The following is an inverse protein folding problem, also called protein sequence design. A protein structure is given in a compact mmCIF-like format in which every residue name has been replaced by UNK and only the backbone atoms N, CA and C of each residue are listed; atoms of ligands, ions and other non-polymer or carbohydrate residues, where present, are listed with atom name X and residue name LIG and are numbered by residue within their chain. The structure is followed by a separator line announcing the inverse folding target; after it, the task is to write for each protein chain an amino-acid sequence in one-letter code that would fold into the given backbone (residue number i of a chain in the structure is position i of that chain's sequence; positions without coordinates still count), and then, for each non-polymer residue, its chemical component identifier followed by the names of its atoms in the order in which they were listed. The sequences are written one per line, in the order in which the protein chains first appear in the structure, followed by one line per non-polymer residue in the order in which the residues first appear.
data_IF_750109327565
#
_entry.id   IF_750109327565
#
_cell.length_a   1.000
_cell.length_b   1.000
_cell.length_c   1.000
_cell.angle_alpha   90.00
_cell.angle_beta   90.00
_cell.angle_gamma   90.00
#
_symmetry.space_group_name_H-M   'P 1'
#
loop_
_entity.id
_entity.type
_entity.pdbx_description
1 polymer ?
#
# COMPACT_ATOMS: atom_id res chain seq x y z
N UNK A 1 22.68 5.54 24.18
CA UNK A 1 22.35 4.23 23.66
C UNK A 1 22.65 4.79 22.18
N UNK A 2 23.10 3.45 21.42
CA UNK A 2 23.56 3.75 19.71
C UNK A 2 22.05 3.34 19.29
N UNK A 3 22.04 4.75 18.39
CA UNK A 3 21.19 4.14 17.46
C UNK A 3 21.27 3.02 16.73
N UNK A 4 20.75 1.73 17.06
CA UNK A 4 21.11 0.58 16.49
C UNK A 4 19.73 0.57 15.15
N UNK A 5 20.53 1.03 14.04
CA UNK A 5 19.19 0.81 13.01
C UNK A 5 18.74 -0.75 13.11
N UNK A 6 17.63 -1.06 13.12
CA UNK A 6 17.10 -2.53 13.48
C UNK A 6 17.38 -2.78 11.89
N UNK A 7 17.22 -2.21 10.89
CA UNK A 7 17.66 -2.73 9.64
C UNK A 7 18.51 -1.62 8.86
N UNK A 8 19.57 -2.55 8.02
CA UNK A 8 20.33 -2.13 7.19
C UNK A 8 19.78 -1.03 6.19
N UNK A 9 20.36 0.52 5.57
CA UNK A 9 20.08 0.89 4.86
C UNK A 9 20.46 0.45 3.41
N UNK A 10 18.94 0.33 2.12
CA UNK A 10 19.30 -0.27 1.20
C UNK A 10 19.63 1.30 -0.06
N UNK A 11 20.67 0.14 -1.13
CA UNK A 11 21.39 1.13 -2.38
C UNK A 11 20.28 1.81 -3.00
N UNK A 12 19.77 1.15 -3.41
CA UNK A 12 18.68 1.21 -4.64
C UNK A 12 17.42 0.43 -4.08
N UNK A 13 15.81 1.79 -4.65
CA UNK A 13 14.82 0.89 -3.94
C UNK A 13 13.59 1.96 -3.41
N UNK A 14 12.83 1.00 -2.65
CA UNK A 14 11.35 1.96 -1.93
C UNK A 14 11.25 1.64 -0.87
N UNK A 15 11.41 2.44 0.09
CA UNK A 15 11.10 2.82 1.46
C UNK A 15 9.49 3.20 2.13
N UNK A 16 8.94 2.32 2.63
CA UNK A 16 7.63 3.15 3.07
C UNK A 16 7.39 2.85 4.86
N UNK A 17 7.61 4.15 5.12
CA UNK A 17 7.85 4.48 6.51
C UNK A 17 6.06 5.02 7.13
N UNK A 18 6.13 5.10 8.57
CA UNK A 18 4.49 5.47 8.99
C UNK A 18 3.70 4.48 8.67
N UNK A 19 3.70 3.25 8.21
CA UNK A 19 2.65 2.28 8.13
C UNK A 19 2.14 1.97 9.88
N UNK A 20 0.89 2.21 10.01
CA UNK A 20 -0.01 1.81 11.08
C UNK A 20 0.60 0.25 11.33
N UNK A 21 1.18 0.42 12.85
CA UNK A 21 1.44 -0.83 13.66
C UNK A 21 0.57 -1.78 13.82
N UNK A 22 1.31 -2.90 13.06
CA UNK A 22 0.52 -4.19 12.76
C UNK A 22 -0.17 -4.62 11.55
N UNK A 23 0.05 -3.55 11.31
CA UNK A 23 -0.63 -2.92 9.30
C UNK A 23 0.21 -3.76 8.11
N UNK A 24 2.04 -3.93 8.36
CA UNK A 24 2.99 -4.06 7.50
C UNK A 24 2.63 -5.38 6.33
N UNK A 25 1.98 -6.71 7.04
CA UNK A 25 1.98 -7.81 6.45
C UNK A 25 1.11 -7.54 5.28
N UNK A 26 -0.27 -6.33 5.64
CA UNK A 26 -1.13 -6.86 4.12
C UNK A 26 -0.87 -5.30 3.30
N UNK A 27 0.64 -5.04 3.64
CA UNK A 27 0.64 -4.29 2.72
C UNK A 27 2.01 -4.78 1.55
N UNK A 28 2.68 -5.58 2.40
CA UNK A 28 3.22 -6.59 1.54
C UNK A 28 2.62 -7.79 0.48
N UNK A 29 1.34 -7.97 0.86
CA UNK A 29 0.71 -8.57 0.69
C UNK A 29 -0.29 -8.13 -0.83
N UNK A 30 -0.70 -7.02 -0.56
CA UNK A 30 -1.42 -5.77 -1.72
C UNK A 30 -0.18 -5.68 -2.83
N UNK A 31 1.20 -5.69 -2.32
CA UNK A 31 2.46 -5.23 -3.53
C UNK A 31 2.22 -6.39 -4.13
N UNK A 32 1.53 -7.53 -3.70
CA UNK A 32 2.16 -8.98 -4.64
C UNK A 32 3.72 -9.73 -4.36
N UNK A 33 3.99 -9.29 -2.86
CA UNK A 33 5.16 -9.82 -2.53
C UNK A 33 5.61 -11.19 -2.11
N UNK A 34 6.00 -12.28 -2.93
CA UNK A 34 5.38 -13.57 -2.96
C UNK A 34 6.59 -14.56 -3.07
N UNK A 35 6.94 -15.89 -3.06
CA UNK A 35 8.00 -16.61 -3.03
C UNK A 35 8.95 -16.46 -4.14
N UNK A 36 8.04 -15.98 -5.66
CA UNK A 36 9.17 -16.32 -6.78
C UNK A 36 9.78 -14.59 -7.23
N UNK A 37 9.87 -13.52 -6.21
CA UNK A 37 10.66 -11.93 -6.04
C UNK A 37 11.62 -12.39 -6.29
N UNK A 38 12.74 -11.67 -7.43
CA UNK A 38 13.88 -11.59 -7.15
C UNK A 38 14.70 -10.71 -6.46
N UNK A 39 13.81 -10.35 -5.57
CA UNK A 39 14.37 -9.02 -5.12
C UNK A 39 14.49 -8.93 -3.37
N UNK A 40 15.17 -8.16 -2.58
CA UNK A 40 14.76 -8.42 -0.99
C UNK A 40 13.99 -7.13 -0.42
N UNK A 41 13.30 -8.16 0.30
CA UNK A 41 12.55 -7.12 1.44
C UNK A 41 12.61 -7.22 2.43
N UNK A 42 12.71 -6.24 3.30
CA UNK A 42 12.79 -6.07 5.12
C UNK A 42 11.73 -5.32 5.66
N UNK A 43 10.71 -6.25 6.41
CA UNK A 43 10.21 -5.68 6.99
C UNK A 43 10.36 -6.15 8.82
N UNK A 44 10.25 -4.28 9.38
CA UNK A 44 10.31 -4.32 10.67
C UNK A 44 8.83 -4.30 11.39
N UNK A 45 8.32 -4.52 12.06
CA UNK A 45 6.87 -5.02 12.64
C UNK A 45 7.07 -4.00 14.30
N UNK A 46 5.67 -3.01 14.55
CA UNK A 46 6.34 -2.71 15.83
C UNK A 46 7.56 -1.60 16.44
N UNK A 47 7.27 -1.00 15.78
CA UNK A 47 9.24 -0.58 15.78
C UNK A 47 8.61 1.14 16.67
N UNK A 48 9.20 1.40 17.52
CA UNK A 48 9.06 2.30 18.18
C UNK A 48 9.20 3.76 17.02
N UNK A 49 8.28 4.71 17.40
CA UNK A 49 7.99 5.64 16.68
C UNK A 49 7.87 7.13 17.48
N UNK A 50 8.15 8.41 17.51
CA UNK A 50 8.39 9.27 18.26
C UNK A 50 6.66 9.92 17.94
N UNK A 51 6.48 10.20 16.65
CA UNK A 51 5.35 10.19 16.03
C UNK A 51 3.68 9.52 16.23
N UNK A 52 3.80 8.52 16.63
CA UNK A 52 3.39 7.04 16.07
C UNK A 52 3.18 6.37 17.52
N UNK A 53 3.84 6.42 18.17
CA UNK A 53 4.04 5.17 19.41
C UNK A 53 4.78 4.22 19.04
N UNK A 54 3.78 3.65 17.95
CA UNK A 54 4.82 2.16 16.98
C UNK A 54 4.23 2.64 15.89
N UNK A 55 5.04 2.20 14.83
CA UNK A 55 5.06 1.86 13.26
C UNK A 55 5.62 0.65 12.90
N UNK A 56 5.08 0.31 11.57
CA UNK A 56 5.82 -0.63 10.13
C UNK A 56 6.67 0.36 9.58
N UNK A 57 7.64 -0.82 9.61
CA UNK A 57 8.58 0.12 8.46
C UNK A 57 8.53 -1.30 7.02
N UNK A 58 8.66 -0.62 6.03
CA UNK A 58 9.06 -1.60 4.61
C UNK A 58 9.99 -1.03 3.96
N UNK A 59 10.99 -1.95 3.76
CA UNK A 59 11.61 -1.77 2.31
C UNK A 59 12.06 -2.98 1.29
N UNK A 60 12.41 -2.54 -0.02
CA UNK A 60 11.73 -3.05 -0.93
C UNK A 60 13.29 -2.81 -1.69
N UNK A 61 14.57 -3.57 -2.38
CA UNK A 61 15.65 -3.20 -2.86
C UNK A 61 15.10 -3.52 -4.20
N UNK A 62 15.66 -2.58 -5.12
CA UNK A 62 15.72 -2.57 -6.85
C UNK A 62 13.89 -2.63 -7.22
N UNK A 63 12.97 -2.37 -6.51
CA UNK A 63 11.95 -2.73 -6.89
C UNK A 63 11.27 -0.74 -6.63
N UNK A 64 10.85 -0.10 -7.95
CA UNK A 64 10.53 1.09 -7.41
C UNK A 64 8.82 1.15 -7.66
N UNK A 65 8.25 1.33 -6.48
CA UNK A 65 6.16 1.42 -6.86
C UNK A 65 5.62 2.56 -7.95
N UNK A 66 4.80 1.77 -8.52
CA UNK A 66 3.99 2.75 -9.68
C UNK A 66 2.56 3.19 -8.90
N UNK A 67 1.86 3.76 -9.48
CA UNK A 67 0.94 4.82 -9.02
C UNK A 67 -0.27 3.64 -8.61
N UNK A 68 -0.43 2.56 -9.01
CA UNK A 68 -1.57 1.72 -8.57
C UNK A 68 -1.01 1.07 -7.32
N UNK A 69 0.30 0.73 -7.16
CA UNK A 69 0.72 0.12 -5.79
C UNK A 69 0.91 1.08 -4.64
N UNK A 70 0.86 2.31 -4.67
CA UNK A 70 0.63 3.65 -3.52
C UNK A 70 -0.75 3.59 -3.80
N UNK A 71 -1.37 3.57 -4.46
CA UNK A 71 -2.68 4.18 -4.02
C UNK A 71 -3.09 2.37 -3.54
N UNK A 72 -3.08 1.64 -3.27
CA UNK A 72 -3.42 0.25 -2.98
C UNK A 72 -2.88 0.19 -1.55
N UNK A 73 -1.28 0.75 -1.22
CA UNK A 73 -1.04 1.26 0.32
C UNK A 73 -1.75 2.21 0.57
N UNK A 74 -1.95 3.22 0.40
CA UNK A 74 -3.11 4.33 0.75
C UNK A 74 -4.23 3.40 1.20
N UNK A 75 -4.96 2.90 0.60
CA UNK A 75 -5.90 2.14 2.05
C UNK A 75 -5.57 1.56 3.16
N UNK A 76 -4.85 0.82 2.96
CA UNK A 76 -4.17 0.15 4.39
C UNK A 76 -3.26 1.11 5.71
N UNK A 77 -2.96 2.40 4.88
CA UNK A 77 -2.01 3.36 5.25
C UNK A 77 -1.68 4.67 5.13
N UNK A 78 -2.93 5.29 5.11
CA UNK A 78 -3.30 6.47 4.43
C UNK A 78 -2.46 8.11 4.98
N UNK A 79 -1.02 7.55 5.77
CA UNK A 79 -0.14 8.80 5.61
C UNK A 79 1.39 8.05 5.72
N UNK A 80 1.34 7.18 4.79
CA UNK A 80 2.59 6.31 4.88
C UNK A 80 3.51 7.70 4.28
N UNK A 81 4.42 7.46 4.53
CA UNK A 81 5.65 8.47 3.80
C UNK A 81 6.78 6.81 2.88
N UNK A 82 6.53 7.60 1.52
CA UNK A 82 7.73 6.48 0.77
C UNK A 82 8.97 7.63 0.17
N UNK A 83 9.66 6.59 0.39
CA UNK A 83 10.82 7.63 0.34
C UNK A 83 11.74 6.54 -0.87
N UNK A 84 11.93 6.66 -2.27
CA UNK A 84 12.55 6.55 -3.54
C UNK A 84 13.93 6.66 -3.03
N UNK A 85 14.98 5.05 -2.69
CA UNK A 85 16.34 5.71 -3.08
C UNK A 85 17.57 5.01 -3.60
N UNK A 86 17.85 5.74 -4.37
CA UNK A 86 19.16 5.47 -5.42
C UNK A 86 20.46 6.45 -5.03
N UNK A 87 21.74 5.26 -5.36
CA UNK A 87 22.54 4.96 -4.79
C UNK A 87 23.08 5.52 -3.07
N UNK A 88 22.01 4.61 -2.13
CA UNK A 88 22.19 4.86 -0.62
C UNK A 88 21.41 6.43 -0.29
N UNK A 89 21.12 7.70 -1.48
CA UNK A 89 20.78 8.87 -0.93
C UNK A 89 19.01 8.84 -1.47
N UNK A 90 18.34 9.52 -0.61
CA UNK A 90 16.94 10.00 -0.85
C UNK A 90 16.42 10.51 -2.35
N UNK A 91 16.57 10.19 -3.49
CA UNK A 91 15.99 10.69 -4.68
C UNK A 91 14.61 11.44 -4.36
N UNK A 92 13.85 11.07 -3.62
CA UNK A 92 12.02 11.04 -3.69
C UNK A 92 11.37 10.93 -2.52
N UNK A 93 10.97 11.96 -1.85
CA UNK A 93 10.20 11.64 -0.69
C UNK A 93 9.13 12.29 -0.31
N UNK A 94 8.06 11.06 -0.17
CA UNK A 94 6.15 12.01 -0.04
C UNK A 94 5.24 11.40 0.44
N UNK A 95 4.49 11.41 0.60
CA UNK A 95 3.18 11.08 1.73
C UNK A 95 2.41 10.51 0.64
N UNK A 96 2.17 9.47 0.64
CA UNK A 96 0.52 8.47 0.28
C UNK A 96 -0.49 9.42 0.84
N UNK A 97 -1.40 9.45 -0.68
CA UNK A 97 -2.78 9.90 -0.59
C UNK A 97 -3.55 9.25 -1.08
N UNK A 98 -4.80 9.07 0.04
CA UNK A 98 -5.40 8.42 -0.81
C UNK A 98 -6.78 8.72 -1.87
N UNK A 99 -6.44 8.99 -2.73
CA UNK A 99 -7.10 9.47 -4.08
C UNK A 99 -8.87 9.48 -3.72
N UNK A 100 -9.69 10.24 -4.13
CA UNK A 100 -10.59 10.72 -4.25
C UNK A 100 -11.36 8.85 -5.21
N UNK A 101 -10.41 8.53 -5.97
CA UNK A 101 -11.20 7.43 -7.09
C UNK A 101 -9.75 6.14 -7.20
N UNK A 102 -10.41 5.19 -7.29
CA UNK A 102 -9.31 3.72 -7.38
C UNK A 102 -10.08 3.17 -8.65
N UNK A 103 -9.30 3.15 -9.64
CA UNK A 103 -8.92 2.37 -10.91
C UNK A 103 -8.44 1.63 -11.34
N UNK A 104 -8.50 0.12 -11.63
CA UNK A 104 -8.06 -0.97 -11.60
C UNK A 104 -7.72 -1.62 -10.63
N UNK A 105 -7.11 -0.92 -9.54
CA UNK A 105 -6.57 -1.73 -8.23
C UNK A 105 -7.38 -2.65 -7.21
N UNK A 106 -8.48 -2.54 -7.32
CA UNK A 106 -9.88 -3.48 -6.60
C UNK A 106 -10.42 -3.77 -7.15
N UNK A 107 -10.61 -5.69 -7.10
CA UNK A 107 -11.65 -6.68 -8.03
C UNK A 107 -13.35 -6.14 -7.40
N UNK A 108 -14.06 -5.84 -7.74
CA UNK A 108 -15.76 -5.78 -7.35
C UNK A 108 -16.42 -7.19 -6.87
N UNK A 109 -16.67 -7.15 -5.67
CA UNK A 109 -16.72 -8.57 -5.17
C UNK A 109 -18.59 -8.60 -5.74
N UNK A 110 -19.27 -8.18 -6.23
CA UNK A 110 -20.04 -8.45 -7.37
C UNK A 110 -19.87 -9.14 -8.45
N UNK A 111 -20.15 -10.43 -8.45
CA UNK A 111 -19.92 -11.21 -9.34
C UNK A 111 -20.51 -10.89 -11.03
N UNK A 112 -22.03 -10.35 -10.69
CA UNK A 112 -22.43 -9.76 -11.93
C UNK A 112 -22.47 -8.48 -12.00
N UNK A 113 -21.40 -7.51 -12.11
CA UNK A 113 -20.45 -6.50 -12.46
C UNK A 113 -19.74 -6.53 -13.63
N UNK A 114 -20.17 -5.49 -14.37
CA UNK A 114 -20.05 -5.40 -16.08
C UNK A 114 -18.11 -5.82 -15.43
N UNK A 115 -17.32 -5.23 -14.51
CA UNK A 115 -16.33 -5.08 -14.42
C UNK A 115 -15.42 -6.90 -14.31
N UNK A 116 -16.49 -7.56 -14.23
CA UNK A 116 -16.10 -9.28 -13.74
C UNK A 116 -16.82 -9.66 -14.86
N UNK A 117 -16.92 -9.12 -15.80
CA UNK A 117 -17.26 -10.11 -17.41
C UNK A 117 -16.06 -9.61 -18.22
N UNK A 118 -16.28 -10.22 -19.34
CA UNK A 118 -15.21 -10.44 -20.62
C UNK A 118 -15.53 -8.90 -21.29
N UNK A 119 -16.02 -7.76 -20.80
CA UNK A 119 -15.64 -6.38 -21.40
C UNK A 119 -14.05 -5.74 -21.02
N UNK A 120 -13.67 -4.74 -21.84
CA UNK A 120 -12.38 -3.81 -21.54
C UNK A 120 -12.85 -3.16 -20.86
N UNK A 121 -13.12 -3.37 -19.48
CA UNK A 121 -13.92 -1.83 -18.62
C UNK A 121 -12.66 -2.79 -17.37
N UNK A 122 -12.02 -1.34 -16.37
CA UNK A 122 -11.46 -1.76 -15.49
C UNK A 122 -12.32 -1.41 -14.57
N UNK A 123 -12.12 -1.72 -13.43
CA UNK A 123 -13.12 -1.28 -12.27
C UNK A 123 -12.81 0.22 -11.79
N UNK A 124 -13.66 0.43 -11.03
CA UNK A 124 -13.68 1.85 -10.53
C UNK A 124 -14.47 2.16 -9.64
N UNK A 125 -13.54 2.67 -8.40
CA UNK A 125 -14.25 3.09 -7.15
C UNK A 125 -14.25 4.14 -6.38
N UNK A 126 -15.24 4.66 -5.86
CA UNK A 126 -15.17 5.73 -5.30
C UNK A 126 -14.95 5.95 -3.82
N UNK A 127 -14.13 6.72 -3.02
CA UNK A 127 -13.84 6.78 -1.54
C UNK A 127 -15.60 7.40 -1.39
N UNK A 128 -15.82 6.76 -0.35
CA UNK A 128 -17.53 6.99 0.49
C UNK A 128 -17.38 7.59 1.68
N UNK A 129 -16.26 6.59 2.36
CA UNK A 129 -15.27 7.37 3.75
C UNK A 129 -14.21 6.84 3.66
N UNK A 130 -13.27 7.19 4.77
CA UNK A 130 -12.42 6.60 4.66
C UNK A 130 -11.81 5.97 5.72
N UNK A 131 -12.42 6.41 7.18
CA UNK A 131 -13.11 5.65 8.23
C UNK A 131 -14.17 5.69 9.32
N UNK A 132 -14.74 4.42 9.08
CA UNK A 132 -14.05 2.95 7.88
C UNK A 132 -14.13 3.53 6.93
N UNK A 133 -12.77 2.78 6.35
CA UNK A 133 -12.80 2.63 4.52
C UNK A 133 -13.83 1.71 4.39
N UNK A 134 -14.95 2.63 3.43
CA UNK A 134 -16.00 2.08 2.23
C UNK A 134 -15.63 2.89 1.12
N UNK A 135 -16.07 2.17 0.18
CA UNK A 135 -15.90 2.36 -1.79
C UNK A 135 -17.25 1.90 -2.11
N UNK A 136 -17.47 2.54 -3.22
CA UNK A 136 -18.52 2.51 -4.02
C UNK A 136 -18.78 2.16 -5.76
N UNK A 137 -18.34 1.31 -5.91
CA UNK A 137 -18.35 0.59 -7.08
C UNK A 137 -19.38 1.73 -8.46
N UNK A 138 -18.51 2.08 -9.12
CA UNK A 138 -19.10 3.06 -10.24
C UNK A 138 -20.42 2.54 -11.35
N UNK A 139 -19.97 1.24 -11.59
CA UNK A 139 -20.52 0.44 -12.56
C UNK A 139 -22.02 -0.25 -11.74
N UNK A 140 -21.97 -0.57 -10.60
CA UNK A 140 -22.38 -1.62 -9.97
C UNK A 140 -23.70 -1.02 -8.55
N UNK A 141 -22.75 0.16 -8.42
CA UNK A 141 -23.03 1.35 -7.25
C UNK A 141 -22.96 0.20 -5.72
N UNK A 142 -22.53 -1.07 -5.78
CA UNK A 142 -22.34 -1.73 -4.41
C UNK A 142 -21.24 -1.00 -3.76
N UNK A 143 -21.33 -0.95 -2.28
CA UNK A 143 -20.19 -0.66 -1.47
C UNK A 143 -20.07 -1.82 -1.15
N UNK A 144 -18.24 -2.00 -0.81
CA UNK A 144 -17.16 -2.72 -0.57
C UNK A 144 -16.33 -2.09 0.89
N UNK A 145 -16.39 -2.89 1.86
CA UNK A 145 -15.78 -2.20 3.25
C UNK A 145 -14.51 -2.85 3.25
N UNK A 146 -13.07 -3.10 4.40
CA UNK A 146 -12.09 -2.92 4.55
C UNK A 146 -12.26 -4.88 4.66
N UNK A 147 -13.14 -5.43 4.68
CA UNK A 147 -13.22 -7.30 5.05
C UNK A 147 -13.38 -7.34 3.32
N UNK A 148 -14.08 -6.77 2.43
CA UNK A 148 -14.58 -7.16 1.18
C UNK A 148 -13.08 -6.42 0.22
N UNK A 149 -12.13 -5.52 0.91
CA UNK A 149 -11.10 -5.17 0.18
C UNK A 149 -9.80 -5.74 -0.19
N UNK A 150 -9.70 -6.73 1.56
CA UNK A 150 -8.36 -7.38 1.83
C UNK A 150 -9.07 -8.77 2.31
N UNK A 151 -9.97 -9.32 1.71
CA UNK A 151 -10.66 -10.67 1.91
C UNK A 151 -9.70 -11.47 0.35
#
# INVERSE_FOLDING_TARGET
MEKTLRISKIRDGTVIDHVPSGKGIRVIGVLGVHEDVNYTVSVAIHVPSNKMGFKDVIKIENRFLDRNELDMISLIAPNATISIIRNYEISEKFQVDLPSRLVGVIKCKNQNCITNTHEPVESEFEIVSKHPLVIRCVYCERTMGERDIFS
#
